data_IF_025644131895
#
_entry.id   IF_025644131895
#
_cell.length_a   1.000
_cell.length_b   1.000
_cell.length_c   1.000
_cell.angle_alpha   90.00
_cell.angle_beta   90.00
_cell.angle_gamma   90.00
#
_symmetry.space_group_name_H-M   'P 1'
#
loop_
_entity.id
_entity.type
_entity.pdbx_description
1 polymer ?
#
# COMPACT_ATOMS: atom_id res chain seq x y z
N UNK A 1 -6.17 5.53 10.35
CA UNK A 1 -6.82 3.93 10.03
C UNK A 1 -8.06 4.28 9.46
N UNK A 2 -9.21 5.37 10.48
CA UNK A 2 -11.16 5.27 9.17
C UNK A 2 -10.35 5.90 8.03
N UNK A 3 -9.78 7.17 8.17
CA UNK A 3 -9.58 8.06 7.25
C UNK A 3 -8.92 7.54 6.38
N UNK A 4 -7.56 6.29 6.45
CA UNK A 4 -7.44 5.14 4.89
C UNK A 4 -8.12 4.35 5.05
N UNK A 5 -9.13 3.98 5.51
CA UNK A 5 -10.52 3.12 5.06
C UNK A 5 -11.46 3.36 4.28
N UNK A 6 -11.62 4.98 4.57
CA UNK A 6 -12.47 6.11 3.61
C UNK A 6 -12.06 5.75 2.22
N UNK A 7 -10.83 6.15 2.83
CA UNK A 7 -9.96 7.13 1.05
C UNK A 7 -9.73 5.50 0.30
N UNK A 8 -9.39 4.09 0.61
CA UNK A 8 -9.24 3.02 -0.33
C UNK A 8 -10.87 2.69 -0.43
N UNK A 9 -11.91 3.12 0.42
CA UNK A 9 -13.09 2.44 -0.29
C UNK A 9 -13.32 3.55 -1.57
N UNK A 10 -12.98 4.94 -1.25
CA UNK A 10 -13.37 5.83 -2.47
C UNK A 10 -12.68 5.48 -3.65
N UNK A 11 -10.96 5.42 -3.28
CA UNK A 11 -10.69 5.07 -4.69
C UNK A 11 -10.08 3.85 -5.58
N UNK A 12 -10.35 2.25 -4.36
CA UNK A 12 -10.13 0.83 -5.14
C UNK A 12 -11.91 0.58 -5.01
N UNK A 13 -13.16 1.30 -4.46
CA UNK A 13 -13.81 0.77 -3.99
C UNK A 13 -14.11 -0.74 -3.24
N UNK A 14 -13.11 -0.83 -2.04
CA UNK A 14 -12.54 -2.00 -1.33
C UNK A 14 -13.23 -1.15 0.04
N UNK A 15 -14.08 -1.97 0.70
CA UNK A 15 -14.28 -1.89 1.93
C UNK A 15 -13.46 -2.58 3.35
N UNK A 16 -12.25 -1.62 3.64
CA UNK A 16 -12.19 -2.14 5.01
C UNK A 16 -12.86 -2.56 6.02
N UNK A 17 -13.41 -3.75 6.64
CA UNK A 17 -14.04 -3.52 7.58
C UNK A 17 -13.70 -3.23 9.12
N UNK A 18 -12.57 -3.56 9.50
CA UNK A 18 -11.89 -3.28 10.86
C UNK A 18 -10.13 -3.71 10.33
N UNK A 19 -9.35 -3.34 11.42
CA UNK A 19 -7.96 -3.38 11.62
C UNK A 19 -7.23 -5.12 11.29
N UNK A 20 -8.42 -5.77 11.33
CA UNK A 20 -8.12 -7.26 11.10
C UNK A 20 -8.69 -8.03 9.64
N UNK A 21 -8.94 -7.09 8.74
CA UNK A 21 -9.52 -7.94 7.65
C UNK A 21 -8.73 -7.61 6.50
N UNK A 22 -8.05 -8.69 6.68
CA UNK A 22 -6.45 -9.06 5.82
C UNK A 22 -7.01 -9.44 4.73
N UNK A 23 -8.58 -10.02 4.67
CA UNK A 23 -8.86 -10.67 3.20
C UNK A 23 -9.04 -9.07 2.55
N UNK A 24 -9.90 -8.12 2.25
CA UNK A 24 -9.59 -7.39 2.16
C UNK A 24 -8.44 -6.49 1.67
N UNK A 25 -7.33 -6.21 2.74
CA UNK A 25 -6.13 -5.84 2.82
C UNK A 25 -5.31 -6.18 1.28
N UNK A 26 -5.65 -7.83 0.93
CA UNK A 26 -4.84 -8.53 0.47
C UNK A 26 -5.10 -8.54 -1.21
N UNK A 27 -6.66 -8.35 -0.95
CA UNK A 27 -6.86 -7.43 -2.60
C UNK A 27 -6.67 -6.13 -3.01
N UNK A 28 -5.94 -5.58 -2.16
CA UNK A 28 -5.76 -4.39 -2.66
C UNK A 28 -4.10 -4.70 -3.27
N UNK A 29 -3.23 -5.97 -2.31
CA UNK A 29 -1.78 -6.80 -2.76
C UNK A 29 -2.29 -7.02 -4.15
N UNK A 30 -3.41 -8.04 -4.62
CA UNK A 30 -3.62 -8.87 -5.95
C UNK A 30 -4.10 -7.40 -7.23
N UNK A 31 -4.68 -6.52 -6.60
CA UNK A 31 -5.31 -5.28 -7.04
C UNK A 31 -3.76 -4.97 -7.84
N UNK A 32 -2.80 -3.88 -6.89
CA UNK A 32 -1.69 -3.23 -7.49
C UNK A 32 -0.35 -4.39 -8.27
N UNK A 33 -0.64 -5.55 -7.71
CA UNK A 33 -0.01 -6.57 -8.67
C UNK A 33 -0.62 -6.72 -10.17
N UNK A 34 -1.95 -6.86 -10.50
CA UNK A 34 -2.57 -6.86 -11.73
C UNK A 34 -2.35 -5.54 -12.22
N UNK A 35 -2.17 -4.26 -11.75
CA UNK A 35 -1.43 -2.70 -12.58
C UNK A 35 -0.05 -3.00 -12.44
N UNK A 36 0.26 -4.34 -12.06
CA UNK A 36 2.39 -3.95 -12.78
C UNK A 36 3.11 -3.75 -11.59
N UNK A 37 2.28 -3.33 -10.30
CA UNK A 37 3.31 -3.10 -8.93
C UNK A 37 4.11 -4.41 -8.58
N UNK A 38 5.26 -4.46 -7.80
CA UNK A 38 5.82 -5.29 -6.98
C UNK A 38 5.32 -4.80 -5.57
N UNK A 39 4.73 -5.94 -4.74
CA UNK A 39 4.53 -5.45 -3.46
C UNK A 39 5.44 -5.87 -2.41
N UNK A 40 6.22 -5.69 -1.99
CA UNK A 40 7.23 -6.36 -1.04
C UNK A 40 6.58 -6.02 0.75
N UNK A 41 6.55 -6.92 1.47
CA UNK A 41 5.83 -6.86 2.61
C UNK A 41 6.94 -7.84 3.51
N UNK A 42 7.64 -7.38 4.47
CA UNK A 42 8.25 -7.65 5.89
C UNK A 42 7.75 -7.44 6.99
N UNK A 43 7.80 -8.74 7.22
CA UNK A 43 6.84 -9.11 8.94
C UNK A 43 8.34 -9.80 9.68
N UNK A 44 8.94 -8.91 11.21
CA UNK A 44 9.88 -9.75 11.91
C UNK A 44 9.20 -9.11 13.13
N UNK A 45 9.86 -9.59 14.20
CA UNK A 45 9.75 -9.21 15.41
C UNK A 45 10.02 -7.62 15.89
N UNK A 46 9.32 -6.60 16.38
CA UNK A 46 9.32 -4.86 15.93
C UNK A 46 9.76 -4.43 14.74
N UNK A 47 9.13 -4.95 13.54
CA UNK A 47 9.77 -4.69 12.67
C UNK A 47 8.26 -4.84 11.42
N UNK A 48 7.59 -4.45 10.94
CA UNK A 48 6.89 -4.45 10.10
C UNK A 48 7.14 -3.27 8.88
N UNK A 49 6.60 -3.69 7.26
CA UNK A 49 7.55 -3.12 6.62
C UNK A 49 6.66 -3.44 5.15
N UNK A 50 6.17 -2.77 4.52
CA UNK A 50 5.40 -2.68 3.08
C UNK A 50 5.66 -1.55 2.34
N UNK A 51 6.34 -2.08 1.13
CA UNK A 51 6.61 -1.52 -0.03
C UNK A 51 6.10 -1.41 -1.03
N UNK A 52 6.11 -0.88 -2.15
CA UNK A 52 6.14 -1.43 -3.84
C UNK A 52 7.00 -0.51 -4.94
N UNK A 53 7.05 -1.41 -5.77
CA UNK A 53 7.64 -1.28 -6.62
C UNK A 53 7.22 -0.99 -8.29
N UNK A 54 7.61 0.11 -9.27
CA UNK A 54 6.82 -0.55 -11.03
C UNK A 54 7.71 -0.07 -11.87
N UNK A 55 8.02 -0.41 -12.78
CA UNK A 55 8.83 0.02 -13.93
C UNK A 55 9.00 1.14 -14.30
N UNK A 56 7.75 1.92 -14.30
CA UNK A 56 7.58 3.23 -14.56
C UNK A 56 7.73 4.29 -13.45
N UNK A 57 7.65 4.11 -12.25
CA UNK A 57 7.65 4.87 -11.24
C UNK A 57 8.64 4.11 -10.23
N UNK A 58 9.44 3.47 -10.18
CA UNK A 58 10.69 3.38 -9.55
C UNK A 58 9.69 2.67 -7.93
N UNK A 59 10.34 2.30 -7.05
CA UNK A 59 10.37 1.98 -5.37
C UNK A 59 9.62 3.59 -4.70
N UNK A 60 8.46 2.93 -4.39
CA UNK A 60 7.61 4.49 -4.02
C UNK A 60 8.53 5.25 -2.57
N UNK A 61 9.08 4.18 -1.74
CA UNK A 61 9.84 4.81 -0.38
C UNK A 61 11.52 5.14 -0.60
N UNK A 62 12.03 4.27 -1.43
CA UNK A 62 13.79 4.12 -1.29
C UNK A 62 13.56 5.08 -2.61
N UNK A 63 12.70 5.97 -3.55
CA UNK A 63 13.32 6.83 -3.93
C UNK A 63 13.77 8.06 -3.54
N UNK A 64 12.82 8.10 -1.97
CA UNK A 64 13.09 9.35 -1.30
C UNK A 64 14.10 9.23 -0.04
N UNK A 65 14.50 7.52 -0.15
CA UNK A 65 15.88 7.57 1.36
C UNK A 65 14.73 7.23 2.69
N UNK A 66 13.57 6.87 2.33
CA UNK A 66 12.64 6.43 3.12
C UNK A 66 12.23 5.11 3.35
N UNK A 67 12.55 5.07 4.86
CA UNK A 67 12.59 3.49 5.59
C UNK A 67 10.47 3.33 5.71
N UNK A 68 10.06 2.19 4.48
CA UNK A 68 8.78 1.82 4.93
C UNK A 68 8.35 0.96 6.00
N UNK A 69 8.78 2.08 7.38
CA UNK A 69 8.41 0.99 8.60
C UNK A 69 7.11 1.97 9.07
N UNK A 70 5.75 0.73 9.42
CA UNK A 70 4.80 1.02 9.64
C UNK A 70 4.24 0.48 11.25
N UNK A 71 3.16 0.58 11.51
CA UNK A 71 2.77 0.30 13.12
C UNK A 71 2.17 -1.25 12.51
N UNK A 72 1.30 -1.53 11.40
CA UNK A 72 1.17 -2.53 11.36
C UNK A 72 1.25 -3.10 9.64
N UNK A 73 1.07 -4.58 9.40
CA UNK A 73 1.36 -4.26 7.79
C UNK A 73 0.30 -4.14 7.10
N UNK A 74 -1.41 -3.80 7.85
CA UNK A 74 -2.06 -3.38 7.65
C UNK A 74 -2.43 -2.37 7.26
N UNK A 75 -1.66 -1.07 7.97
CA UNK A 75 -1.27 0.17 7.72
C UNK A 75 -0.86 0.50 6.48
N UNK A 76 0.77 -0.41 6.17
CA UNK A 76 1.21 0.12 5.51
C UNK A 76 0.89 -0.64 3.50
N UNK A 77 0.01 -1.87 3.61
CA UNK A 77 -0.73 -2.03 2.44
C UNK A 77 -1.56 -0.84 1.80
N UNK A 78 -2.36 -0.28 3.38
CA UNK A 78 -3.16 0.84 3.05
C UNK A 78 -3.08 1.95 2.13
N UNK A 79 -1.58 2.10 2.80
CA UNK A 79 -1.11 3.57 2.91
C UNK A 79 -0.19 3.59 1.15
N UNK A 80 0.58 1.99 0.85
CA UNK A 80 1.08 1.89 -0.08
C UNK A 80 -0.02 1.89 -1.51
N UNK A 81 -0.79 1.34 -1.38
CA UNK A 81 -2.14 1.42 -2.47
C UNK A 81 -2.28 2.84 -2.87
N UNK A 82 -2.92 3.48 -1.57
CA UNK A 82 -2.55 5.04 -2.04
C UNK A 82 -2.13 5.78 -2.79
N UNK A 83 -0.43 5.91 -2.15
CA UNK A 83 0.52 5.91 -3.07
C UNK A 83 0.99 5.61 -4.17
N UNK A 84 0.88 4.35 -4.63
CA UNK A 84 0.75 3.64 -5.90
C UNK A 84 -0.70 4.41 -6.71
N UNK A 85 -1.67 4.47 -6.12
CA UNK A 85 -2.85 5.62 -7.21
C UNK A 85 -2.48 6.42 -6.97
N UNK A 86 -1.38 7.34 -6.72
CA UNK A 86 -1.74 9.02 -6.54
C UNK A 86 -0.23 8.64 -7.91
N UNK A 87 0.32 7.99 -7.88
CA UNK A 87 2.20 8.09 -8.74
C UNK A 87 0.88 7.68 -10.09
N UNK A 88 0.06 6.64 -10.32
CA UNK A 88 -0.71 6.17 -11.55
C UNK A 88 -1.50 7.33 -11.55
N UNK A 89 -2.07 8.24 -11.11
CA UNK A 89 -2.93 9.24 -11.96
C UNK A 89 -1.84 10.63 -12.46
N UNK A 90 -1.02 10.72 -11.59
CA UNK A 90 -0.17 11.98 -11.35
C UNK A 90 0.75 11.89 -12.33
N UNK A 91 1.41 10.36 -11.95
CA UNK A 91 3.08 10.49 -12.47
C UNK A 91 4.05 10.63 -11.80
N UNK A 92 3.80 11.73 -10.75
CA UNK A 92 4.43 11.97 -9.07
C UNK A 92 3.96 11.54 -7.79
N UNK A 93 4.72 11.54 -6.95
CA UNK A 93 4.00 12.05 -5.56
C UNK A 93 4.52 13.22 -5.25
#
# INVERSE_FOLDING_TARGET
MEELFERIRREYGIEIKDKNDMTNAWRLVETLKDSGWVVYIITAKDREQVDAWHPDHGTIFAQFGENPRFKSVMEGILTVALLAKELEKNGTL
#
